data_IF_700030629540
#
_entry.id   IF_700030629540
#
_cell.length_a   1.000
_cell.length_b   1.000
_cell.length_c   1.000
_cell.angle_alpha   90.00
_cell.angle_beta   90.00
_cell.angle_gamma   90.00
#
_symmetry.space_group_name_H-M   'P 1'
#
loop_
_entity.id
_entity.type
_entity.pdbx_description
1 polymer ?
#
# COMPACT_ATOMS: atom_id res chain seq x y z
N UNK A 1 -14.28 18.93 11.36
CA UNK A 1 -14.43 18.28 9.62
C UNK A 1 -14.66 19.58 8.70
N UNK A 2 -15.77 19.75 8.94
CA UNK A 2 -15.71 21.18 8.00
C UNK A 2 -14.74 22.09 7.68
N UNK A 3 -14.30 22.41 8.76
CA UNK A 3 -13.02 23.42 8.22
C UNK A 3 -12.24 22.69 7.21
N UNK A 4 -11.66 21.57 7.72
CA UNK A 4 -10.71 21.08 6.62
C UNK A 4 -11.37 20.54 5.33
N UNK A 5 -12.28 20.32 5.28
CA UNK A 5 -12.97 19.88 3.93
C UNK A 5 -12.52 21.38 2.74
N UNK A 6 -13.14 22.88 3.44
CA UNK A 6 -13.02 24.15 3.08
C UNK A 6 -11.64 25.05 2.55
N UNK A 7 -10.74 24.37 3.65
CA UNK A 7 -9.11 24.38 3.61
C UNK A 7 -8.50 23.63 2.50
N UNK A 8 -9.24 22.20 2.15
CA UNK A 8 -8.50 21.52 1.40
C UNK A 8 -9.05 21.84 -0.28
N UNK A 9 -10.33 22.27 -0.11
CA UNK A 9 -11.45 22.68 -1.83
C UNK A 9 -10.00 24.16 -2.14
N UNK A 10 -9.93 24.96 -1.53
CA UNK A 10 -9.11 25.88 -1.90
C UNK A 10 -7.88 25.39 -2.17
N UNK A 11 -7.19 24.62 -1.35
CA UNK A 11 -6.15 24.18 -1.83
C UNK A 11 -5.92 23.32 -3.64
N UNK A 12 -6.65 22.16 -3.35
CA UNK A 12 -7.15 21.76 -4.82
C UNK A 12 -7.58 22.90 -6.11
N UNK A 13 -8.41 24.05 -5.96
CA UNK A 13 -8.92 24.59 -6.79
C UNK A 13 -7.78 25.36 -7.25
N UNK A 14 -6.46 26.11 -6.42
CA UNK A 14 -5.61 26.51 -6.73
C UNK A 14 -4.55 25.67 -7.56
N UNK A 15 -4.17 24.56 -7.30
CA UNK A 15 -3.22 23.29 -8.00
C UNK A 15 -4.22 23.27 -9.07
N UNK A 16 -5.18 22.93 -9.28
CA UNK A 16 -5.92 22.53 -10.90
C UNK A 16 -6.01 24.33 -11.88
N UNK A 17 -5.12 25.10 -11.19
CA UNK A 17 -5.12 26.53 -11.73
C UNK A 17 -3.46 26.33 -12.18
N UNK A 18 -2.58 25.51 -11.27
CA UNK A 18 -1.64 26.10 -12.16
C UNK A 18 -0.95 24.48 -12.57
N UNK A 19 -2.00 23.68 -12.70
CA UNK A 19 -1.22 22.29 -12.91
C UNK A 19 -2.32 21.51 -14.17
N UNK A 20 -2.20 21.29 -14.82
CA UNK A 20 -3.35 20.61 -15.66
C UNK A 20 -3.63 19.21 -15.38
N UNK A 21 -2.92 18.64 -15.18
CA UNK A 21 -3.10 17.24 -14.26
C UNK A 21 -4.09 17.16 -13.11
N UNK A 22 -4.68 18.07 -12.27
CA UNK A 22 -5.42 18.39 -11.56
C UNK A 22 -7.26 18.50 -12.77
N UNK A 23 -7.49 17.79 -13.11
CA UNK A 23 -8.59 17.74 -13.86
C UNK A 23 -9.91 17.28 -13.11
N UNK A 24 -10.12 16.31 -12.00
CA UNK A 24 -11.12 16.16 -11.46
C UNK A 24 -12.03 16.97 -10.62
N UNK A 25 -13.14 16.36 -11.08
CA UNK A 25 -14.12 18.28 -10.13
C UNK A 25 -14.08 17.40 -8.78
N UNK A 26 -14.08 18.74 -7.91
CA UNK A 26 -14.12 18.25 -6.19
C UNK A 26 -15.53 17.98 -5.79
N UNK A 27 -16.29 17.62 -6.32
CA UNK A 27 -17.85 16.92 -5.92
C UNK A 27 -17.12 15.33 -6.08
N UNK A 28 -16.41 15.14 -6.86
CA UNK A 28 -16.01 13.50 -7.48
C UNK A 28 -14.78 13.20 -6.60
N UNK A 29 -14.15 14.20 -5.35
CA UNK A 29 -12.85 13.22 -4.54
C UNK A 29 -13.64 13.38 -3.82
N UNK A 30 -13.34 11.36 -3.48
CA UNK A 30 -13.30 11.35 -1.82
C UNK A 30 -12.43 11.73 -0.89
N UNK A 31 -12.83 12.26 0.43
CA UNK A 31 -12.07 13.16 1.30
C UNK A 31 -12.30 11.98 2.79
N UNK A 32 -11.17 11.04 3.11
CA UNK A 32 -10.99 10.51 4.34
C UNK A 32 -10.64 11.58 5.44
N UNK A 33 -11.23 11.91 6.29
CA UNK A 33 -10.43 12.36 7.61
C UNK A 33 -10.57 11.91 8.66
N UNK A 34 -9.30 11.14 9.07
CA UNK A 34 -9.44 10.43 10.35
C UNK A 34 -10.42 9.32 10.49
N UNK A 35 -9.98 8.55 9.41
CA UNK A 35 -10.93 7.43 9.34
C UNK A 35 -11.18 6.76 10.80
N UNK A 36 -10.27 6.61 11.45
CA UNK A 36 -9.88 5.86 12.83
C UNK A 36 -10.76 6.76 13.79
N UNK A 37 -10.65 7.73 13.51
CA UNK A 37 -11.03 8.58 14.97
C UNK A 37 -9.60 9.36 15.07
N UNK A 38 -9.57 10.51 15.72
CA UNK A 38 -9.05 11.50 16.23
C UNK A 38 -7.80 10.84 17.03
N UNK A 39 -6.79 11.27 16.40
CA UNK A 39 -4.88 10.67 17.07
C UNK A 39 -4.80 11.60 18.68
N UNK A 40 -4.87 11.17 19.67
CA UNK A 40 -4.75 10.76 20.91
C UNK A 40 -3.24 11.55 21.68
N UNK A 41 -2.49 10.56 20.57
CA UNK A 41 -1.02 10.62 21.34
C UNK A 41 0.03 11.30 20.16
N UNK A 42 0.47 11.85 20.39
CA UNK A 42 2.07 12.69 19.38
C UNK A 42 3.17 12.43 19.69
N UNK A 43 4.40 12.68 19.08
CA UNK A 43 5.36 12.51 19.15
C UNK A 43 6.20 11.35 19.03
N UNK A 44 7.34 11.23 20.22
CA UNK A 44 7.56 9.53 20.62
C UNK A 44 7.01 9.38 21.42
N UNK A 45 5.96 9.54 22.02
CA UNK A 45 5.08 8.62 22.94
C UNK A 45 3.95 8.12 21.47
N UNK A 46 3.68 8.37 20.43
CA UNK A 46 2.67 7.95 19.14
C UNK A 46 3.25 7.50 18.12
N UNK A 47 4.76 7.97 17.59
CA UNK A 47 5.71 7.14 16.96
C UNK A 47 7.32 8.33 16.40
N UNK A 48 8.12 6.99 17.40
CA UNK A 48 9.33 7.08 17.86
C UNK A 48 10.97 7.06 16.98
N UNK A 49 10.27 7.15 15.88
CA UNK A 49 11.36 6.24 14.30
C UNK A 49 12.53 5.79 14.96
N UNK A 50 12.50 4.69 14.69
CA UNK A 50 13.75 3.82 15.07
C UNK A 50 14.57 3.26 13.66
N UNK A 51 16.17 2.93 13.73
CA UNK A 51 16.91 2.47 12.68
C UNK A 51 16.64 0.83 12.19
N UNK A 52 16.51 0.64 11.24
CA UNK A 52 16.13 -0.71 10.53
C UNK A 52 14.52 -0.38 10.49
N UNK A 53 13.57 0.68 10.13
CA UNK A 53 12.47 0.56 9.92
C UNK A 53 11.86 0.76 8.56
N UNK A 54 12.85 0.54 7.58
CA UNK A 54 12.78 0.61 6.02
C UNK A 54 13.17 0.26 5.48
N UNK A 55 13.31 -1.65 5.92
CA UNK A 55 14.03 -2.34 5.08
C UNK A 55 13.93 -3.07 3.67
N UNK A 56 12.07 -2.46 3.82
CA UNK A 56 11.88 -2.85 2.03
C UNK A 56 11.98 -1.19 1.37
N UNK A 57 12.33 -0.53 1.96
CA UNK A 57 12.66 0.30 1.21
C UNK A 57 14.07 0.84 0.32
N UNK A 58 14.85 0.12 1.58
CA UNK A 58 16.32 -0.19 1.71
C UNK A 58 17.05 -1.14 0.54
N UNK A 59 15.71 -2.25 0.43
CA UNK A 59 15.89 -3.47 -0.33
C UNK A 59 15.60 -2.91 -2.05
N UNK A 60 14.62 -2.46 -2.22
CA UNK A 60 13.80 -2.28 -3.10
C UNK A 60 14.71 -0.78 -4.29
N UNK A 61 14.92 0.24 -3.10
CA UNK A 61 15.47 1.09 -3.65
C UNK A 61 14.33 2.41 -3.48
N UNK A 62 15.31 3.83 -4.70
CA UNK A 62 14.29 4.76 -4.90
C UNK A 62 13.00 4.54 -5.81
N UNK A 63 13.02 3.16 -6.83
CA UNK A 63 12.22 3.18 -7.72
C UNK A 63 11.14 2.65 -7.52
N UNK A 64 10.95 2.23 -6.50
CA UNK A 64 9.67 1.61 -5.97
C UNK A 64 9.20 2.44 -4.61
N UNK A 65 8.05 2.80 -4.85
CA UNK A 65 7.61 3.54 -3.99
C UNK A 65 6.56 2.91 -2.71
N UNK A 66 6.81 3.51 -1.60
CA UNK A 66 6.54 2.82 -0.08
C UNK A 66 6.15 3.20 0.62
N UNK A 67 4.83 2.81 1.32
CA UNK A 67 4.12 4.10 2.31
C UNK A 67 4.43 2.66 4.02
N UNK A 68 4.57 1.83 3.77
CA UNK A 68 4.99 1.09 5.08
C UNK A 68 6.30 0.67 6.00
N UNK A 69 7.19 0.95 4.88
CA UNK A 69 8.80 1.05 4.90
C UNK A 69 9.55 -0.43 5.40
N UNK A 70 8.85 -1.20 7.32
CA UNK A 70 9.19 -2.35 7.20
C UNK A 70 8.04 -2.94 7.51
N UNK A 71 8.30 -4.43 6.67
CA UNK A 71 7.43 -5.24 7.55
C UNK A 71 7.90 -6.50 8.70
N UNK A 72 8.41 -6.36 8.94
CA UNK A 72 9.04 -7.34 9.95
C UNK A 72 9.06 -6.39 11.30
N UNK A 73 8.68 -7.07 12.12
CA UNK A 73 8.23 -6.54 13.29
C UNK A 73 6.16 -6.08 13.67
N UNK A 74 5.80 -6.17 12.20
CA UNK A 74 4.38 -5.87 12.25
C UNK A 74 3.57 -7.07 12.47
N UNK A 75 2.67 -7.12 12.95
CA UNK A 75 1.52 -7.89 12.87
C UNK A 75 1.00 -8.52 11.76
N UNK A 76 1.19 -10.11 11.91
CA UNK A 76 0.75 -11.04 10.36
C UNK A 76 -0.76 -10.22 9.49
N UNK A 77 -1.37 -9.96 10.31
CA UNK A 77 -2.65 -9.41 9.50
C UNK A 77 -2.43 -7.45 9.05
N UNK A 78 -1.24 -7.34 9.88
CA UNK A 78 -1.23 -5.73 9.30
C UNK A 78 -1.18 -5.38 7.67
N UNK A 79 -1.45 -4.33 7.48
CA UNK A 79 -1.95 -4.05 5.86
C UNK A 79 -0.68 -4.02 4.75
N UNK A 80 0.35 -2.96 5.89
CA UNK A 80 0.86 -2.99 4.87
C UNK A 80 2.42 -4.14 4.68
N UNK A 81 2.14 -5.07 5.55
CA UNK A 81 2.61 -6.63 5.61
C UNK A 81 1.83 -7.83 4.34
N UNK A 82 0.66 -7.74 4.57
CA UNK A 82 -0.17 -8.46 4.00
C UNK A 82 0.03 -7.77 2.00
N UNK A 83 -0.14 -6.28 2.25
CA UNK A 83 -0.55 -6.07 0.44
C UNK A 83 0.69 -6.07 0.09
N UNK A 84 1.79 -5.42 0.61
CA UNK A 84 2.91 -6.11 -0.04
C UNK A 84 3.49 -7.46 -0.62
N UNK A 85 3.27 -8.36 0.29
CA UNK A 85 3.22 -9.56 -0.29
C UNK A 85 2.43 -10.21 -1.05
N UNK A 86 1.02 -9.95 -0.78
CA UNK A 86 0.13 -10.22 -2.19
C UNK A 86 0.60 -9.58 -3.46
N UNK A 87 0.88 -8.16 -3.27
CA UNK A 87 1.50 -7.29 -4.26
C UNK A 87 2.93 -7.95 -5.43
N UNK A 88 3.67 -8.14 -4.58
CA UNK A 88 4.91 -9.01 -4.87
C UNK A 88 4.39 -10.48 -5.33
N UNK A 89 4.07 -11.31 -4.89
CA UNK A 89 3.17 -12.67 -5.90
C UNK A 89 2.83 -12.30 -7.07
N UNK A 90 1.48 -11.53 -7.07
CA UNK A 90 1.25 -11.19 -7.87
C UNK A 90 1.80 -10.41 -9.08
N UNK A 91 2.83 -9.68 -8.78
CA UNK A 91 3.73 -9.29 -9.82
C UNK A 91 4.79 -10.68 -10.33
N UNK A 92 5.20 -11.67 -9.63
CA UNK A 92 5.66 -12.76 -9.60
C UNK A 92 4.73 -13.41 -10.74
N UNK A 93 3.91 -13.60 -10.83
CA UNK A 93 2.57 -14.39 -11.73
C UNK A 93 2.87 -13.69 -12.80
N UNK A 94 2.84 -12.35 -12.71
CA UNK A 94 2.62 -11.44 -14.14
C UNK A 94 4.19 -11.49 -14.37
N UNK A 95 4.99 -11.93 -14.20
CA UNK A 95 6.27 -11.88 -14.95
C UNK A 95 6.49 -13.22 -15.04
N UNK A 96 6.15 -14.73 -14.53
CA UNK A 96 5.94 -15.85 -14.93
C UNK A 96 5.09 -16.53 -16.16
N UNK A 97 3.71 -15.56 -16.28
CA UNK A 97 3.24 -15.34 -17.36
C UNK A 97 3.94 -14.41 -18.80
N UNK A 98 4.81 -13.86 -18.42
CA UNK A 98 5.82 -13.53 -19.86
C UNK A 98 6.05 -12.14 -19.72
N UNK A 99 5.47 -11.35 -19.22
CA UNK A 99 5.91 -10.04 -18.75
C UNK A 99 7.18 -9.73 -18.25
N UNK A 100 7.89 -9.02 -19.04
CA UNK A 100 9.13 -8.61 -18.60
C UNK A 100 9.04 -7.94 -17.23
N UNK A 101 8.70 -6.91 -16.98
CA UNK A 101 8.66 -6.33 -15.43
C UNK A 101 7.20 -6.47 -14.74
N UNK A 102 7.48 -6.04 -13.87
CA UNK A 102 5.75 -5.83 -13.17
C UNK A 102 5.64 -4.97 -11.94
N UNK A 103 5.28 -3.49 -11.97
CA UNK A 103 5.30 -3.44 -10.78
C UNK A 103 3.46 -2.97 -10.24
N UNK A 104 3.23 -3.30 -8.94
CA UNK A 104 1.73 -3.01 -8.42
C UNK A 104 1.75 -1.99 -7.44
N UNK A 105 1.24 -1.12 -6.99
CA UNK A 105 0.71 0.03 -6.22
C UNK A 105 -0.66 0.07 -6.22
N UNK A 106 -0.24 -0.70 -4.39
CA UNK A 106 -1.76 0.16 -3.74
C UNK A 106 -1.76 0.80 -2.67
N UNK A 107 -3.08 1.59 -3.12
CA UNK A 107 -3.68 2.61 -1.70
C UNK A 107 -4.33 1.76 -0.95
N UNK A 108 -4.45 2.13 0.76
CA UNK A 108 -5.47 2.08 1.14
C UNK A 108 -5.34 2.92 2.43
N UNK A 109 -7.06 3.08 2.97
CA UNK A 109 -6.96 3.68 3.96
C UNK A 109 -7.48 3.00 5.28
N UNK A 110 -7.70 3.52 6.48
CA UNK A 110 -7.76 3.03 7.28
C UNK A 110 -9.45 2.59 7.25
N UNK A 111 -9.61 1.07 7.99
CA UNK A 111 -10.82 0.55 7.97
C UNK A 111 -11.96 0.71 6.66
N UNK A 112 -11.12 0.75 5.60
CA UNK A 112 -10.93 -0.01 4.07
C UNK A 112 -10.69 -1.28 3.63
N UNK A 113 -11.47 -2.20 3.31
CA UNK A 113 -11.54 -3.50 3.07
C UNK A 113 -11.05 -3.86 1.81
N UNK A 114 -11.41 -2.46 0.82
CA UNK A 114 -10.38 -2.44 -0.53
C UNK A 114 -9.22 -1.55 -0.60
N UNK A 115 -8.80 -1.24 -1.82
CA UNK A 115 -7.65 -0.50 -1.62
C UNK A 115 -8.31 0.73 -2.91
N UNK A 116 -8.11 1.35 -2.11
CA UNK A 116 -8.99 3.08 -3.02
C UNK A 116 -8.49 3.48 -4.31
N UNK A 117 -6.79 2.88 -4.53
CA UNK A 117 -6.43 2.63 -5.66
C UNK A 117 -5.42 1.39 -5.73
N UNK A 118 -5.74 1.07 -7.34
CA UNK A 118 -4.75 -0.09 -7.81
C UNK A 118 -3.68 0.12 -9.15
N UNK A 119 -3.15 0.43 -9.35
CA UNK A 119 -2.14 0.71 -10.31
C UNK A 119 -1.27 -0.40 -10.73
N UNK A 120 -1.36 -0.87 -11.88
CA UNK A 120 -0.41 -1.92 -12.42
C UNK A 120 0.62 -1.44 -13.57
N UNK A 121 1.93 -1.12 -13.46
CA UNK A 121 2.97 -0.99 -14.39
C UNK A 121 3.83 -2.27 -15.26
N UNK A 122 3.41 -2.16 -16.28
CA UNK A 122 4.39 -3.46 -16.66
C UNK A 122 4.78 -3.17 -18.11
N UNK A 123 5.95 -3.60 -18.97
CA UNK A 123 6.06 -2.97 -20.30
C UNK A 123 5.41 -4.22 -21.36
N UNK A 124 4.24 -4.88 -20.77
CA UNK A 124 3.65 -5.54 -21.86
C UNK A 124 1.93 -5.65 -21.00
N UNK A 125 0.95 -6.27 -22.03
CA UNK A 125 -0.23 -6.27 -21.36
C UNK A 125 -0.60 -7.98 -20.47
N UNK A 126 0.21 -7.79 -19.25
CA UNK A 126 0.28 -9.44 -18.54
C UNK A 126 -1.16 -9.53 -18.32
N UNK A 127 -1.56 -10.35 -17.48
CA UNK A 127 -2.77 -10.92 -16.63
C UNK A 127 -2.96 -9.70 -15.44
N UNK A 128 -3.77 -8.76 -15.60
CA UNK A 128 -4.24 -8.49 -14.16
C UNK A 128 -5.01 -9.88 -13.32
N UNK A 129 -4.46 -9.70 -12.40
CA UNK A 129 -5.57 -10.38 -11.08
C UNK A 129 -7.16 -10.04 -11.46
N UNK A 130 -8.16 -10.45 -10.66
CA UNK A 130 -9.39 -10.79 -10.92
C UNK A 130 -9.71 -9.77 -9.84
N UNK A 131 -10.96 -8.96 -10.01
CA UNK A 131 -11.47 -8.13 -9.19
C UNK A 131 -11.68 -8.81 -7.95
N UNK A 132 -11.14 -7.75 -7.18
CA UNK A 132 -10.90 -8.21 -5.39
C UNK A 132 -10.07 -9.67 -4.89
N UNK A 133 -8.82 -9.39 -5.83
CA UNK A 133 -7.70 -10.05 -5.33
C UNK A 133 -6.69 -9.41 -4.12
N UNK A 134 -7.11 -7.98 -3.92
CA UNK A 134 -6.08 -7.42 -3.05
C UNK A 134 -7.49 -7.07 -1.89
N UNK A 135 -8.55 -6.94 -1.92
CA UNK A 135 -9.30 -7.10 -0.44
C UNK A 135 -8.56 -7.46 0.89
N UNK A 136 -8.66 -6.81 1.74
CA UNK A 136 -8.27 -7.06 2.80
C UNK A 136 -9.17 -8.76 3.55
N UNK A 137 -10.28 -9.41 3.08
CA UNK A 137 -10.06 -10.22 3.86
C UNK A 137 -10.18 -11.56 3.16
N UNK A 138 -9.98 -10.84 1.36
CA UNK A 138 -9.61 -12.09 0.75
C UNK A 138 -8.06 -12.31 0.85
N UNK A 139 -7.28 -10.80 1.17
CA UNK A 139 -5.44 -11.00 1.82
C UNK A 139 -5.18 -12.22 2.32
N UNK A 140 -6.38 -11.85 4.07
CA UNK A 140 -6.71 -12.41 5.37
C UNK A 140 -6.68 -13.60 5.45
N UNK A 141 -8.19 -14.18 4.46
CA UNK A 141 -8.13 -15.82 4.06
C UNK A 141 -6.78 -16.45 3.52
N UNK A 142 -5.99 -15.72 2.85
CA UNK A 142 -4.71 -16.74 2.21
C UNK A 142 -3.79 -16.91 3.26
N UNK A 143 -3.54 -15.99 4.37
CA UNK A 143 -2.42 -16.05 5.21
C UNK A 143 -2.81 -16.54 6.27
N UNK A 144 -2.15 -18.29 6.17
CA UNK A 144 -2.18 -18.83 7.33
C UNK A 144 -1.09 -18.23 8.41
N UNK A 145 -1.76 -18.24 9.14
CA UNK A 145 -0.59 -18.30 10.92
C UNK A 145 0.58 -19.33 10.78
N UNK A 146 0.52 -20.39 10.40
CA UNK A 146 1.51 -21.13 9.74
C UNK A 146 2.73 -20.75 9.03
N UNK A 147 2.10 -20.42 7.58
CA UNK A 147 3.23 -20.16 6.66
C UNK A 147 4.02 -18.93 7.17
N UNK A 148 3.54 -18.00 8.13
CA UNK A 148 4.02 -16.69 8.59
C UNK A 148 5.25 -17.00 9.81
N UNK A 149 5.00 -18.15 10.62
CA UNK A 149 6.03 -18.46 11.65
C UNK A 149 6.74 -19.42 10.90
N UNK A 150 6.72 -20.07 10.28
CA UNK A 150 8.34 -20.52 9.27
C UNK A 150 8.66 -19.69 8.42
N UNK A 151 7.96 -18.57 7.76
CA UNK A 151 8.98 -17.47 7.46
C UNK A 151 9.59 -16.75 8.44
N UNK A 152 9.41 -16.50 9.37
CA UNK A 152 9.87 -15.88 10.52
C UNK A 152 11.48 -16.70 10.75
N UNK A 153 11.38 -17.79 11.21
CA UNK A 153 12.18 -19.06 11.19
C UNK A 153 13.62 -18.95 10.21
N UNK A 154 13.30 -18.21 8.75
CA UNK A 154 14.52 -18.20 8.55
C UNK A 154 14.76 -17.03 7.87
N UNK A 155 15.04 -15.90 8.91
CA UNK A 155 15.48 -14.35 8.59
C UNK A 155 15.48 -13.86 7.27
N UNK A 156 14.72 -14.54 6.06
CA UNK A 156 14.74 -13.82 4.95
C UNK A 156 12.73 -14.14 4.51
N UNK A 157 12.35 -13.14 4.22
CA UNK A 157 11.00 -12.77 4.61
C UNK A 157 10.18 -13.14 3.31
N UNK A 158 10.31 -14.59 2.96
CA UNK A 158 9.06 -15.28 1.55
C UNK A 158 9.69 -15.06 0.20
N UNK A 159 10.77 -13.67 0.48
CA UNK A 159 11.11 -13.78 -0.91
C UNK A 159 11.62 -15.02 -1.75
N UNK A 160 10.81 -16.02 -1.90
CA UNK A 160 11.91 -16.77 -2.71
C UNK A 160 11.73 -16.63 -3.95
N UNK A 161 12.78 -16.48 -4.64
CA UNK A 161 13.09 -16.27 -6.85
C UNK A 161 13.34 -17.62 -6.75
N UNK A 162 11.95 -18.12 -6.81
CA UNK A 162 12.08 -19.56 -7.70
C UNK A 162 11.45 -19.26 -8.80
#
# INVERSE_FOLDING_TARGET
>A
TFGVHRSLQKCYLSMQQRDSRWQQNWGDIEILVNPNGPLWRAGSDGDNGQTGRKLVMDYYGPRIALGGGALAGKHPAHIDRMAARCARNAAVEAVKAGTKDCTIRLAYAPNTNVPLQEIWEMEQSGLKPRNGHFNFDAMLSKTSCLEFQNEIGVGVYGWKLD
#
